data_IF_592473994366
#
_entry.id   IF_592473994366
#
_cell.length_a   1.000
_cell.length_b   1.000
_cell.length_c   1.000
_cell.angle_alpha   90.00
_cell.angle_beta   90.00
_cell.angle_gamma   90.00
#
_symmetry.space_group_name_H-M   'P 1'
#
loop_
_entity.id
_entity.type
_entity.pdbx_description
1 polymer ?
#
# COMPACT_ATOMS: atom_id res chain seq x y z
N UNK A 1 9.76 4.01 9.30
CA UNK A 1 10.88 3.15 9.30
C UNK A 1 12.81 3.50 9.41
N UNK A 2 12.95 4.61 8.72
CA UNK A 2 14.60 5.33 9.05
C UNK A 2 14.61 5.30 10.30
N UNK A 3 13.92 5.53 10.78
CA UNK A 3 14.37 6.03 12.51
C UNK A 3 14.52 4.54 13.15
N UNK A 4 13.50 3.81 12.78
CA UNK A 4 13.49 2.26 13.24
C UNK A 4 14.73 1.49 12.79
N UNK A 5 15.35 1.82 11.55
CA UNK A 5 16.17 1.28 11.02
C UNK A 5 17.72 1.32 11.79
N UNK A 6 18.03 3.01 11.69
CA UNK A 6 18.85 3.48 12.67
C UNK A 6 19.17 3.42 14.04
N UNK A 7 17.96 2.77 14.76
CA UNK A 7 17.84 2.71 15.89
C UNK A 7 18.26 1.47 16.36
N UNK A 8 17.74 0.33 15.37
CA UNK A 8 18.03 -0.84 15.79
C UNK A 8 19.41 -1.37 15.34
N UNK A 9 19.96 -0.65 14.18
CA UNK A 9 21.71 -1.08 13.45
C UNK A 9 22.26 -0.08 14.02
N UNK A 10 22.32 0.61 15.01
CA UNK A 10 23.31 1.67 15.53
C UNK A 10 23.95 2.56 14.95
N UNK A 11 23.08 3.33 13.62
CA UNK A 11 23.43 3.97 12.60
C UNK A 11 23.70 5.47 13.16
N UNK A 12 24.19 5.94 12.40
CA UNK A 12 24.17 7.75 12.87
C UNK A 12 23.55 8.31 11.58
N UNK A 13 23.92 7.81 10.44
CA UNK A 13 23.02 8.25 9.26
C UNK A 13 22.36 6.82 8.29
N UNK A 14 21.25 6.90 7.87
CA UNK A 14 20.34 5.66 6.81
C UNK A 14 19.77 6.64 5.65
N UNK A 15 19.70 5.75 4.34
CA UNK A 15 19.04 6.20 3.94
C UNK A 15 18.87 5.31 2.76
N UNK A 16 17.74 4.70 1.96
CA UNK A 16 17.06 4.07 0.66
C UNK A 16 18.02 4.35 -0.68
N UNK A 17 18.53 3.62 -0.72
CA UNK A 17 19.58 3.35 -2.30
C UNK A 17 18.48 3.41 -3.33
N UNK A 18 17.21 2.72 -3.48
CA UNK A 18 16.17 2.65 -4.37
C UNK A 18 14.73 3.32 -4.18
N UNK A 19 14.50 3.93 -4.88
CA UNK A 19 12.79 4.31 -4.80
C UNK A 19 11.84 3.41 -3.96
N UNK A 20 10.96 3.71 -3.00
CA UNK A 20 9.80 3.09 -2.11
C UNK A 20 8.90 2.26 -2.48
N UNK A 21 8.48 3.50 -3.98
CA UNK A 21 7.38 3.41 -4.57
C UNK A 21 6.96 2.52 -5.03
N UNK A 22 5.65 2.37 -4.97
CA UNK A 22 5.48 0.69 -5.22
C UNK A 22 5.60 -0.49 -5.30
N UNK A 23 6.63 -0.49 -3.98
CA UNK A 23 7.19 -1.47 -3.25
C UNK A 23 6.32 -2.05 -1.57
N UNK A 24 6.69 -3.48 -1.25
CA UNK A 24 5.53 -3.74 -0.15
C UNK A 24 6.74 -3.62 1.20
N UNK A 25 5.99 -3.21 2.47
CA UNK A 25 6.69 -2.88 4.00
C UNK A 25 7.67 -4.43 3.66
N UNK A 26 7.16 -4.99 3.55
CA UNK A 26 7.88 -6.50 3.47
C UNK A 26 9.05 -6.72 3.01
N UNK A 27 8.97 -6.35 1.24
CA UNK A 27 10.35 -5.99 0.56
C UNK A 27 11.10 -5.19 0.80
N UNK A 28 10.99 -4.20 1.22
CA UNK A 28 11.23 -2.99 1.84
C UNK A 28 12.35 -3.44 3.14
N UNK A 29 12.21 -4.20 4.30
CA UNK A 29 12.30 -4.29 5.40
C UNK A 29 13.55 -5.10 4.97
N UNK A 30 12.83 -6.62 4.17
CA UNK A 30 13.77 -7.65 3.98
C UNK A 30 15.18 -7.09 2.93
N UNK A 31 14.87 -6.29 2.21
CA UNK A 31 16.20 -6.01 1.45
C UNK A 31 17.22 -4.74 2.18
N UNK A 32 16.49 -4.14 3.24
CA UNK A 32 17.47 -3.70 4.46
C UNK A 32 18.06 -4.53 5.16
N UNK A 33 17.62 -5.49 5.33
CA UNK A 33 18.29 -6.57 6.12
C UNK A 33 19.69 -7.25 5.31
N UNK A 34 19.25 -8.07 4.36
CA UNK A 34 20.29 -8.80 3.37
C UNK A 34 21.45 -7.09 3.08
N UNK A 35 21.02 -5.82 2.78
CA UNK A 35 22.00 -5.20 2.28
C UNK A 35 23.16 -4.87 3.69
N UNK A 36 22.68 -4.58 4.97
CA UNK A 36 23.16 -4.55 6.15
C UNK A 36 23.79 -5.94 6.86
N UNK A 37 23.36 -7.17 6.51
CA UNK A 37 23.96 -8.58 7.13
C UNK A 37 24.41 -9.47 6.05
N UNK A 38 24.51 -8.83 4.35
CA UNK A 38 24.95 -9.67 3.68
C UNK A 38 23.93 -10.63 3.32
N UNK A 39 22.51 -10.86 4.27
CA UNK A 39 21.87 -12.12 3.63
C UNK A 39 20.50 -11.69 4.27
N UNK A 40 19.55 -12.61 3.92
CA UNK A 40 18.22 -12.47 4.48
C UNK A 40 17.65 -13.14 5.64
N UNK A 41 17.14 -12.22 6.70
CA UNK A 41 17.03 -13.10 7.84
C UNK A 41 15.53 -12.30 8.10
N UNK A 42 14.60 -13.65 7.94
CA UNK A 42 13.28 -13.25 7.80
C UNK A 42 12.54 -12.93 9.49
N UNK A 43 13.02 -13.69 10.43
CA UNK A 43 12.70 -13.37 11.38
C UNK A 43 13.67 -12.23 12.41
N UNK A 44 14.58 -11.79 11.91
CA UNK A 44 15.10 -9.95 11.95
C UNK A 44 14.11 -9.21 10.78
N UNK A 45 13.90 -9.35 9.84
CA UNK A 45 12.71 -8.74 9.31
C UNK A 45 11.71 -8.37 10.05
N UNK A 46 10.91 -9.52 10.09
CA UNK A 46 9.67 -9.66 11.07
C UNK A 46 9.53 -8.56 12.27
N UNK A 47 10.99 -8.98 13.15
CA UNK A 47 10.82 -8.19 14.58
C UNK A 47 11.04 -6.33 14.36
N UNK A 48 12.17 -6.41 12.74
CA UNK A 48 11.64 -4.80 12.35
C UNK A 48 10.58 -4.11 11.37
N UNK A 49 9.49 -4.78 11.32
CA UNK A 49 8.48 -4.92 11.48
C UNK A 49 7.88 -4.70 12.48
N UNK A 50 7.92 -5.34 13.28
CA UNK A 50 6.84 -4.87 14.70
C UNK A 50 7.30 -3.70 15.26
N UNK A 51 8.66 -3.54 15.37
CA UNK A 51 8.91 -2.14 15.55
C UNK A 51 8.97 -0.61 15.19
N UNK A 52 8.41 -1.59 13.62
CA UNK A 52 8.05 -0.03 12.55
C UNK A 52 6.37 0.08 13.11
N UNK A 53 5.92 -0.86 13.24
CA UNK A 53 4.59 -0.60 13.79
C UNK A 53 4.30 -0.38 15.04
N UNK A 54 4.73 -0.05 15.89
CA UNK A 54 5.18 0.46 17.17
C UNK A 54 5.56 2.00 17.25
N UNK A 55 6.56 2.30 16.07
CA UNK A 55 7.02 3.78 16.13
C UNK A 55 5.91 4.55 15.03
N UNK A 56 5.35 3.99 14.41
CA UNK A 56 4.07 4.64 13.39
C UNK A 56 3.52 5.72 13.74
N UNK A 57 2.86 5.21 14.70
CA UNK A 57 2.02 6.98 15.58
C UNK A 57 2.44 7.59 15.96
N UNK A 58 3.88 7.64 16.76
CA UNK A 58 4.44 8.29 16.94
C UNK A 58 4.58 9.39 15.78
N UNK A 59 5.42 8.81 14.78
CA UNK A 59 5.83 9.47 13.91
C UNK A 59 4.92 10.15 12.72
N UNK A 60 3.85 9.40 12.63
CA UNK A 60 2.45 9.93 12.21
C UNK A 60 2.12 11.38 12.71
N UNK A 61 2.11 11.46 14.29
CA UNK A 61 2.10 12.77 15.02
C UNK A 61 3.38 13.95 14.12
N UNK A 62 4.51 13.18 14.11
CA UNK A 62 5.45 14.20 14.23
C UNK A 62 5.64 14.98 12.71
N UNK A 63 5.25 14.25 11.74
CA UNK A 63 5.12 14.69 10.48
C UNK A 63 3.99 14.56 9.85
N UNK A 64 3.21 15.78 10.13
CA UNK A 64 2.38 16.28 9.26
C UNK A 64 2.19 15.99 7.93
N UNK A 65 1.55 15.06 7.60
CA UNK A 65 0.67 14.29 6.49
C UNK A 65 -0.56 15.35 6.37
N UNK A 66 -1.36 15.01 4.87
CA UNK A 66 -2.71 15.36 4.80
C UNK A 66 -3.44 14.68 3.77
N UNK A 67 -4.79 14.79 4.33
CA UNK A 67 -5.31 13.92 2.99
C UNK A 67 -5.59 14.51 2.07
N UNK A 68 -5.34 14.32 0.35
CA UNK A 68 -5.85 15.37 -0.50
C UNK A 68 -6.74 15.71 -0.70
N UNK A 69 -7.55 16.82 -1.24
CA UNK A 69 -8.80 17.15 -1.29
C UNK A 69 -10.03 16.25 -2.01
N UNK A 70 -11.21 16.38 -1.74
CA UNK A 70 -12.25 15.64 -1.48
C UNK A 70 -11.75 14.27 -1.50
N UNK A 71 -11.01 13.33 -1.18
CA UNK A 71 -10.65 12.42 -0.90
C UNK A 71 -11.82 11.61 -0.14
N UNK A 72 -12.05 12.34 1.02
CA UNK A 72 -13.22 11.89 2.29
C UNK A 72 -14.34 12.05 1.72
N UNK A 73 -14.70 13.20 0.92
CA UNK A 73 -15.83 13.05 0.07
C UNK A 73 -16.23 12.11 -0.61
N UNK A 74 -15.31 11.37 -1.48
CA UNK A 74 -15.19 10.57 -2.57
C UNK A 74 -15.62 9.74 -1.98
N UNK A 75 -15.11 8.80 -0.86
CA UNK A 75 -14.78 7.40 -0.26
C UNK A 75 -16.52 7.76 0.95
N UNK A 76 -16.89 8.83 0.87
CA UNK A 76 -18.38 8.82 1.75
C UNK A 76 -19.23 8.78 0.68
N UNK A 77 -18.92 8.88 -0.34
CA UNK A 77 -19.97 8.61 -1.38
C UNK A 77 -20.11 7.63 -1.95
N UNK A 78 -19.08 6.98 -1.68
CA UNK A 78 -18.95 5.40 -2.23
C UNK A 78 -19.58 4.56 -0.91
N UNK A 79 -19.44 5.02 0.02
CA UNK A 79 -20.11 3.95 1.44
C UNK A 79 -20.90 4.50 1.29
N UNK A 80 -22.23 4.89 1.06
CA UNK A 80 -23.24 5.20 0.77
C UNK A 80 -24.40 4.53 1.09
N UNK A 81 -25.70 3.87 1.54
CA UNK A 81 -26.68 2.79 2.20
C UNK A 81 -27.21 2.06 0.54
N UNK A 82 -27.27 2.95 -0.57
CA UNK A 82 -27.87 2.76 -1.91
C UNK A 82 -26.41 2.73 -2.64
N UNK A 83 -24.85 2.58 -2.17
CA UNK A 83 -24.26 2.60 -3.07
C UNK A 83 -24.17 1.10 -3.49
N UNK A 84 -23.69 0.82 -4.89
CA UNK A 84 -23.15 -0.41 -5.38
C UNK A 84 -21.81 -0.88 -5.50
N UNK A 85 -20.60 -0.12 -4.52
CA UNK A 85 -19.43 0.29 -4.56
C UNK A 85 -19.06 -0.19 -3.47
N UNK A 86 -17.44 -1.17 -2.93
CA UNK A 86 -17.48 -0.99 -1.68
C UNK A 86 -15.14 -0.80 -2.13
N UNK A 87 -15.62 0.14 -0.81
CA UNK A 87 -13.70 0.47 -1.14
C UNK A 87 -13.33 -0.41 -0.49
N UNK A 88 -12.23 -1.28 -1.29
CA UNK A 88 -11.40 -1.82 -0.08
C UNK A 88 -9.66 -1.90 -0.59
N UNK A 89 -9.20 -1.99 0.29
CA UNK A 89 -7.76 -1.50 0.29
C UNK A 89 -6.89 -2.68 -1.32
N UNK A 90 -5.82 -2.18 -1.77
CA UNK A 90 -4.76 -3.54 -2.43
C UNK A 90 -3.62 -1.86 -2.30
N UNK A 91 -2.83 -2.72 -1.43
CA UNK A 91 -1.36 -2.15 -0.75
C UNK A 91 -0.35 -2.72 -0.48
N UNK A 92 1.17 -2.15 -0.78
CA UNK A 92 2.35 -2.57 -0.04
C UNK A 92 2.30 -3.04 1.44
N UNK A 93 1.46 -1.80 2.21
CA UNK A 93 1.41 -1.27 3.22
C UNK A 93 1.31 -3.36 3.77
N UNK A 94 1.65 -3.25 5.29
CA UNK A 94 1.04 -3.92 5.97
C UNK A 94 -0.02 -3.85 6.30
N UNK A 95 -1.13 -5.01 6.46
CA UNK A 95 -2.52 -4.75 7.30
C UNK A 95 -2.01 -3.62 8.39
N UNK A 96 -1.48 -3.84 9.41
CA UNK A 96 -1.32 -2.83 10.70
C UNK A 96 -0.50 -1.67 10.10
N UNK A 97 0.49 -1.63 9.34
CA UNK A 97 0.61 -0.57 9.00
C UNK A 97 -0.06 0.54 8.15
N UNK A 98 -1.21 0.18 7.26
CA UNK A 98 -2.41 0.61 6.73
C UNK A 98 -3.44 0.66 7.64
N UNK A 99 -4.09 0.27 8.57
CA UNK A 99 -5.15 0.50 9.49
C UNK A 99 -4.21 1.50 10.07
N UNK A 100 -2.79 1.96 10.94
CA UNK A 100 -2.93 3.01 11.71
C UNK A 100 -2.60 4.27 10.69
N UNK A 101 -2.19 3.78 9.37
CA UNK A 101 -2.20 5.42 8.62
C UNK A 101 -3.13 5.71 8.26
N UNK A 102 -4.72 4.70 8.25
CA UNK A 102 -5.64 5.28 7.98
C UNK A 102 -6.44 5.75 8.95
N UNK A 103 -6.15 5.43 10.32
CA UNK A 103 -7.01 5.42 11.88
C UNK A 103 -6.66 7.32 11.95
N UNK A 104 -5.04 7.14 12.10
CA UNK A 104 -4.60 8.60 11.62
C UNK A 104 -5.24 9.59 11.54
N UNK A 105 -6.08 9.09 9.71
CA UNK A 105 -6.59 10.34 9.26
C UNK A 105 -7.65 10.53 8.97
N UNK A 106 -8.46 9.75 9.95
CA UNK A 106 -9.82 9.40 10.35
C UNK A 106 -10.62 8.65 8.93
N UNK A 107 -9.66 8.06 8.06
CA UNK A 107 -10.14 7.27 6.89
C UNK A 107 -10.37 5.66 6.92
N UNK A 108 -9.65 5.17 7.94
CA UNK A 108 -10.25 3.71 7.83
C UNK A 108 -11.83 3.62 8.03
N UNK A 109 -12.10 4.19 8.49
CA UNK A 109 -14.23 3.77 8.13
C UNK A 109 -14.58 3.44 7.22
N UNK A 110 -14.00 3.95 6.20
CA UNK A 110 -14.16 3.98 4.79
C UNK A 110 -13.97 2.85 3.83
N UNK A 111 -13.15 1.89 4.28
CA UNK A 111 -12.73 0.62 3.35
C UNK A 111 -13.06 -0.73 3.81
N UNK A 112 -13.57 -1.49 3.55
CA UNK A 112 -13.90 -2.92 3.47
C UNK A 112 -12.29 -3.79 3.93
N UNK A 113 -11.95 -4.05 5.07
CA UNK A 113 -10.76 -5.03 5.47
C UNK A 113 -10.78 -6.38 4.87
N UNK A 114 -11.74 -6.55 4.65
CA UNK A 114 -12.25 -8.51 4.42
C UNK A 114 -12.13 -8.22 3.28
N UNK A 115 -12.23 -7.67 1.91
CA UNK A 115 -11.87 -7.60 1.09
C UNK A 115 -10.86 -7.11 0.61
N UNK A 116 -10.30 -6.22 1.57
CA UNK A 116 -8.87 -5.60 1.14
C UNK A 116 -7.42 -6.71 1.32
N UNK A 117 -6.56 -6.30 0.09
CA UNK A 117 -5.10 -7.25 0.31
C UNK A 117 -4.17 -6.32 0.05
N UNK A 118 -2.89 -6.55 1.22
CA UNK A 118 -2.54 -6.41 1.99
C UNK A 118 -0.53 -6.64 1.69
N UNK A 119 0.29 -5.95 1.77
CA UNK A 119 1.67 -6.58 1.53
C UNK A 119 2.53 -7.88 1.99
N UNK A 120 1.64 -8.40 3.17
CA UNK A 120 1.93 -9.57 3.79
C UNK A 120 1.93 -10.90 2.92
N UNK A 121 1.30 -10.78 2.21
CA UNK A 121 0.57 -11.83 1.21
C UNK A 121 1.65 -11.77 -0.34
N UNK A 122 2.37 -10.55 -0.22
CA UNK A 122 3.14 -11.02 -1.75
C UNK A 122 4.02 -9.84 -1.46
N UNK A 123 5.04 -9.93 -2.00
CA UNK A 123 6.14 -8.91 -2.40
C UNK A 123 6.03 -8.22 -3.48
N UNK A 124 5.23 -8.75 -4.71
CA UNK A 124 5.09 -8.31 -5.85
C UNK A 124 3.48 -7.97 -5.46
N UNK A 125 3.31 -6.85 -6.34
CA UNK A 125 1.73 -6.13 -6.20
C UNK A 125 0.81 -6.40 -7.27
N UNK A 126 1.33 -6.67 -8.82
CA UNK A 126 0.42 -7.65 -9.38
C UNK A 126 0.39 -8.85 -8.82
N UNK A 127 0.63 -9.49 -8.07
CA UNK A 127 0.24 -10.58 -7.11
C UNK A 127 -0.77 -10.79 -6.29
N UNK A 128 -0.52 -9.39 -5.64
CA UNK A 128 -2.14 -8.68 -5.06
C UNK A 128 -3.02 -8.56 -5.42
N UNK A 129 -2.88 -7.94 -6.61
CA UNK A 129 -3.95 -7.17 -7.83
C UNK A 129 -4.44 -8.72 -8.06
N UNK A 130 -3.97 -10.13 -8.50
CA UNK A 130 -4.47 -11.19 -8.65
C UNK A 130 -5.54 -12.00 -7.55
N UNK A 131 -4.70 -11.80 -6.59
CA UNK A 131 -5.46 -12.20 -5.22
C UNK A 131 -6.82 -11.45 -4.95
N UNK A 132 -6.55 -10.02 -5.47
CA UNK A 132 -7.76 -8.87 -5.35
C UNK A 132 -9.05 -9.46 -5.81
N UNK A 133 -8.57 -10.05 -7.10
CA UNK A 133 -9.52 -10.44 -8.42
C UNK A 133 -10.02 -11.71 -7.65
N UNK A 134 -8.89 -12.86 -7.21
CA UNK A 134 -9.77 -14.22 -7.00
C UNK A 134 -10.06 -14.50 -6.18
N UNK A 135 -10.35 -13.35 -4.74
CA UNK A 135 -11.07 -13.16 -3.94
C UNK A 135 -12.59 -12.64 -3.95
N UNK A 136 -12.57 -12.03 -4.90
CA UNK A 136 -13.83 -11.29 -5.71
C UNK A 136 -14.81 -12.27 -6.67
N UNK A 137 -13.80 -13.22 -7.47
CA UNK A 137 -14.49 -14.49 -8.08
C UNK A 137 -14.78 -15.18 -6.78
N UNK A 138 -14.24 -15.76 -5.92
CA UNK A 138 -14.73 -17.17 -4.91
C UNK A 138 -15.83 -16.17 -4.54
N UNK A 139 -16.79 -15.18 -4.66
CA UNK A 139 -17.31 -14.93 -3.62
C UNK A 139 -18.48 -14.71 -5.35
N UNK A 140 -18.43 -14.24 -6.19
CA UNK A 140 -19.38 -14.45 -7.79
C UNK A 140 -18.61 -14.67 -8.48
N UNK A 141 -18.94 -16.06 -9.14
CA UNK A 141 -18.03 -16.96 -10.37
C UNK A 141 -18.32 -16.08 -11.62
N UNK A 142 -19.44 -15.43 -11.47
CA UNK A 142 -19.34 -14.22 -12.67
C UNK A 142 -18.66 -12.64 -12.73
N UNK A 143 -18.19 -12.45 -11.77
CA UNK A 143 -17.40 -11.74 -11.54
C UNK A 143 -15.91 -11.09 -12.87
N UNK A 144 -16.04 -10.09 -12.85
CA UNK A 144 -15.59 -9.64 -14.07
C UNK A 144 -14.13 -8.53 -13.86
N UNK A 145 -13.09 -8.47 -14.09
CA UNK A 145 -11.52 -7.27 -13.97
C UNK A 145 -12.39 -6.09 -14.36
N UNK A 146 -13.29 -5.55 -15.09
CA UNK A 146 -13.89 -4.41 -15.37
C UNK A 146 -15.12 -3.77 -14.03
N UNK A 147 -15.17 -5.30 -13.27
CA UNK A 147 -15.93 -4.67 -12.07
C UNK A 147 -14.99 -4.32 -11.29
N UNK A 148 -13.54 -4.29 -10.94
CA UNK A 148 -12.32 -2.97 -10.18
C UNK A 148 -12.04 -2.66 -11.16
N UNK A 149 -12.04 -1.30 -10.36
CA UNK A 149 -11.26 0.02 -10.70
C UNK A 149 -10.44 0.79 -9.85
N UNK A 150 -9.13 0.46 -9.99
CA UNK A 150 -7.95 0.33 -9.39
C UNK A 150 -7.86 2.27 -8.83
N UNK A 151 -7.37 2.50 -8.46
CA UNK A 151 -7.13 4.16 -7.78
C UNK A 151 -6.11 4.05 -7.72
N UNK A 152 -4.99 4.99 -8.04
CA UNK A 152 -3.38 4.76 -7.71
C UNK A 152 -3.05 5.87 -8.10
N UNK A 153 -1.40 6.32 -7.61
CA UNK A 153 -0.39 7.16 -8.16
C UNK A 153 0.57 6.86 -8.50
N UNK A 154 1.09 5.34 -8.90
CA UNK A 154 2.53 5.25 -9.14
C UNK A 154 1.97 4.59 -10.84
N UNK A 155 3.17 4.16 -11.52
CA UNK A 155 3.17 3.16 -12.05
C UNK A 155 2.38 1.85 -12.69
N UNK A 156 3.43 1.54 -10.96
CA UNK A 156 3.15 -0.22 -10.37
C UNK A 156 1.51 0.07 -9.91
N UNK A 157 0.71 0.95 -10.19
CA UNK A 157 -0.79 0.83 -9.65
C UNK A 157 -1.27 0.18 -11.27
N UNK A 158 -0.64 1.17 -12.10
CA UNK A 158 -1.33 0.08 -13.72
C UNK A 158 -1.37 -0.83 -13.95
N UNK A 159 0.28 -1.26 -13.51
CA UNK A 159 0.97 -2.57 -13.65
C UNK A 159 0.15 -3.50 -12.89
N UNK A 160 -0.34 -3.23 -11.88
CA UNK A 160 -1.44 -3.95 -10.92
C UNK A 160 -2.18 -4.56 -11.74
N UNK A 161 -3.34 -3.12 -12.42
CA UNK A 161 -4.00 -2.89 -12.95
C UNK A 161 -4.40 -3.73 -14.13
N UNK A 162 -3.54 -3.77 -14.91
CA UNK A 162 -2.95 -4.49 -16.23
C UNK A 162 -2.81 -6.33 -16.06
N UNK A 163 -2.07 -5.99 -15.12
CA UNK A 163 -2.39 -7.78 -14.20
C UNK A 163 -3.26 -8.67 -14.44
N UNK A 164 -4.63 -7.73 -14.30
CA UNK A 164 -6.10 -8.59 -14.34
C UNK A 164 -6.83 -8.03 -15.50
N UNK A 165 -6.76 -7.03 -16.21
CA UNK A 165 -7.13 -6.43 -17.27
C UNK A 165 -8.29 -5.72 -16.73
N UNK A 166 -7.95 -4.61 -15.62
CA UNK A 166 -9.11 -4.27 -14.77
C UNK A 166 -8.56 -2.36 -15.11
N UNK A 167 -9.39 -1.71 -15.58
CA UNK A 167 -9.51 -0.27 -15.22
C UNK A 167 -8.38 0.31 -14.27
N UNK A 168 -7.73 1.17 -14.35
CA UNK A 168 -7.26 2.10 -13.80
C UNK A 168 -7.15 3.58 -13.88
N UNK A 169 -7.84 4.14 -12.64
CA UNK A 169 -7.85 5.77 -12.68
C UNK A 169 -6.35 6.10 -11.42
N UNK A 170 -5.46 7.20 -12.19
CA UNK A 170 -4.46 7.66 -12.14
C UNK A 170 -4.63 9.39 -11.51
N UNK A 171 -4.04 9.49 -9.75
CA UNK A 171 -4.14 10.34 -9.12
C UNK A 171 -2.79 11.36 -9.09
N UNK A 172 -2.52 12.57 -10.11
CA UNK A 172 -1.31 13.02 -10.10
C UNK A 172 -1.12 14.02 -9.04
N UNK A 173 -2.08 14.59 -8.26
CA UNK A 173 -2.04 15.18 -7.24
C UNK A 173 -1.29 14.42 -6.31
N UNK A 174 -0.09 15.31 -5.94
CA UNK A 174 0.94 14.56 -4.63
C UNK A 174 1.97 13.67 -5.05
N UNK A 175 1.63 12.70 -6.52
CA UNK A 175 2.12 11.52 -6.49
C UNK A 175 3.63 12.00 -7.10
N UNK A 176 4.06 13.09 -7.42
CA UNK A 176 6.17 13.23 -8.00
C UNK A 176 5.96 12.66 -9.52
N UNK A 177 4.39 11.47 -10.02
CA UNK A 177 4.47 12.02 -11.87
C UNK A 177 4.37 12.58 -12.48
N UNK A 178 4.25 12.36 -13.41
CA UNK A 178 3.35 13.13 -14.92
C UNK A 178 3.31 13.04 -15.90
N UNK A 179 1.84 12.56 -16.41
CA UNK A 179 1.07 11.77 -17.30
C UNK A 179 2.27 10.99 -18.34
N UNK A 180 3.23 11.14 -18.83
CA UNK A 180 4.40 10.61 -19.94
C UNK A 180 4.92 9.34 -18.97
N UNK A 181 4.97 9.43 -17.88
CA UNK A 181 6.19 8.48 -16.43
C UNK A 181 4.62 7.16 -17.08
N UNK A 182 3.73 6.83 -17.03
CA UNK A 182 2.26 5.95 -17.26
C UNK A 182 2.42 5.58 -19.20
N UNK A 183 3.07 6.13 -19.69
CA UNK A 183 2.66 5.77 -21.55
C UNK A 183 3.16 4.26 -21.57
N UNK A 184 4.33 3.81 -21.11
CA UNK A 184 4.86 2.65 -20.95
C UNK A 184 4.61 1.63 -19.73
N UNK A 185 3.42 2.06 -19.56
CA UNK A 185 2.67 1.48 -18.45
C UNK A 185 1.92 -0.09 -18.83
#
# INVERSE_FOLDING_TARGET
>A
MIKVIKDYYFLDAFYFNKSLAGRTDSDIIKSVVTRLRGRCNSAEAAGLLIRYHMELPKQLLLHKGRVLKNVEKTLQYFCRPDSRYCNCLLTGNTSTGAHLKLQHFGLDQYFNHEHSVFGEISENLAMLAKVAFHRLYMQNEEAKPNELIFIGDTPNDVRCANAIGAPCLIILEGSGYKPEDFSEV
#
